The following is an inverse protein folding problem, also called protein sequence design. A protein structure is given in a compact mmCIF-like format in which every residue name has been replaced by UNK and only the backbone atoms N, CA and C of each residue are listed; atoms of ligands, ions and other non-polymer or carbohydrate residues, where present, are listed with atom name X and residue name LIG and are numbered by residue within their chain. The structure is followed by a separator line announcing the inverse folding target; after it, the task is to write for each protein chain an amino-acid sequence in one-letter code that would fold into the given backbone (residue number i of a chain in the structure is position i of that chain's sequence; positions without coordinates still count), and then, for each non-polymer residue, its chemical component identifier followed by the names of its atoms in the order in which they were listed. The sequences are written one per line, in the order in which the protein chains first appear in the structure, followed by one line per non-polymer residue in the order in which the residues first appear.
data_IF_329986569100
#
_entry.id   IF_329986569100
#
_cell.length_a   1.000
_cell.length_b   1.000
_cell.length_c   1.000
_cell.angle_alpha   90.00
_cell.angle_beta   90.00
_cell.angle_gamma   90.00
#
_symmetry.space_group_name_H-M   'P 1'
#
loop_
_entity.id
_entity.type
_entity.pdbx_description
1 polymer ?
#
# COMPACT_ATOMS: atom_id res chain seq x y z
N UNK A 1 1.97 -0.98 6.39
CA UNK A 1 2.09 0.44 7.38
C UNK A 1 1.17 -0.03 8.59
N UNK A 2 1.96 -0.44 9.76
CA UNK A 2 1.17 -0.48 10.85
C UNK A 2 1.76 1.01 11.61
N UNK A 3 0.12 1.74 12.08
CA UNK A 3 -0.12 2.54 13.10
C UNK A 3 -0.26 2.27 14.42
N UNK A 4 0.08 3.14 15.51
CA UNK A 4 -0.50 2.83 17.06
C UNK A 4 0.50 3.53 17.46
N UNK A 5 0.28 3.04 18.80
CA UNK A 5 1.77 4.02 19.84
C UNK A 5 3.28 3.36 19.67
N UNK A 6 4.02 4.38 19.86
CA UNK A 6 5.55 3.53 19.58
C UNK A 6 5.97 3.72 18.67
N UNK A 7 4.88 3.81 17.38
CA UNK A 7 5.24 3.90 15.62
C UNK A 7 5.82 5.30 15.21
N UNK A 8 6.01 5.22 14.34
CA UNK A 8 6.85 7.15 13.78
C UNK A 8 5.49 7.65 13.60
N UNK A 9 5.58 9.00 13.74
CA UNK A 9 3.98 9.73 13.65
C UNK A 9 4.02 9.87 12.10
N UNK A 10 4.24 9.85 10.97
CA UNK A 10 4.18 10.00 9.92
C UNK A 10 5.03 8.78 9.25
N UNK A 11 4.65 7.21 9.49
CA UNK A 11 5.69 6.12 8.69
C UNK A 11 5.25 6.42 7.29
N UNK A 12 3.82 6.93 6.82
CA UNK A 12 3.53 7.42 5.22
C UNK A 12 4.27 8.29 4.14
N UNK A 13 4.96 9.32 5.32
CA UNK A 13 6.05 10.34 4.71
C UNK A 13 6.94 9.97 4.44
N UNK A 14 7.89 8.95 5.55
CA UNK A 14 8.92 8.44 5.59
C UNK A 14 8.93 7.37 3.76
N UNK A 15 8.06 6.32 3.83
CA UNK A 15 8.06 5.49 2.95
C UNK A 15 7.78 6.27 1.55
N UNK A 16 6.99 7.31 1.38
CA UNK A 16 6.65 7.79 0.08
C UNK A 16 8.26 8.54 0.02
N UNK A 17 9.38 9.18 0.61
CA UNK A 17 10.21 9.84 0.48
C UNK A 17 11.17 8.49 -0.26
N UNK A 18 11.54 7.30 0.33
CA UNK A 18 12.27 6.23 -0.02
C UNK A 18 12.11 5.61 -1.29
N UNK A 19 10.47 5.66 -1.49
CA UNK A 19 10.07 5.14 -2.55
C UNK A 19 10.55 6.12 -3.95
N UNK A 20 10.18 7.40 -3.30
CA UNK A 20 10.69 8.28 -4.66
C UNK A 20 12.29 8.35 -5.31
N UNK A 21 13.01 8.50 -4.11
CA UNK A 21 14.52 8.13 -4.26
C UNK A 21 14.68 6.97 -5.31
N UNK A 22 13.92 5.36 -4.54
CA UNK A 22 14.24 4.35 -5.62
C UNK A 22 13.78 4.59 -6.99
N UNK A 23 12.31 5.47 -7.40
CA UNK A 23 11.73 5.51 -8.54
C UNK A 23 13.20 6.74 -9.22
N UNK A 24 13.42 7.97 -8.86
CA UNK A 24 14.42 8.44 -9.73
C UNK A 24 16.16 8.14 -9.67
N UNK A 25 16.55 7.23 -8.20
CA UNK A 25 17.96 6.94 -8.97
C UNK A 25 17.98 5.05 -9.22
N UNK A 26 16.91 4.36 -9.22
CA UNK A 26 17.15 3.21 -9.83
C UNK A 26 15.85 3.05 -11.57
N UNK A 27 14.82 3.79 -11.45
CA UNK A 27 13.87 4.13 -12.63
C UNK A 27 13.08 3.11 -11.79
N UNK A 28 12.83 2.49 -10.78
CA UNK A 28 11.64 1.69 -10.44
C UNK A 28 10.40 1.96 -11.13
N UNK A 29 9.97 1.44 -12.02
CA UNK A 29 8.35 1.42 -12.87
C UNK A 29 7.38 0.39 -11.96
N UNK A 30 7.93 -0.68 -11.43
CA UNK A 30 6.47 -1.35 -10.68
C UNK A 30 5.58 -0.84 -9.63
N UNK A 31 4.60 -0.99 -10.24
CA UNK A 31 3.49 -0.82 -9.22
C UNK A 31 3.49 -0.81 -7.64
N UNK A 32 3.33 0.01 -6.92
CA UNK A 32 3.63 -0.08 -5.02
C UNK A 32 2.45 -0.48 -4.87
N UNK A 33 2.29 -1.21 -3.79
CA UNK A 33 0.85 -1.60 -3.08
C UNK A 33 1.07 -1.79 -1.59
N UNK A 34 0.26 -1.10 -1.23
CA UNK A 34 0.33 -0.92 0.33
C UNK A 34 -0.43 -1.47 1.19
N UNK A 35 -0.46 -1.86 2.45
CA UNK A 35 -1.81 -2.19 3.15
C UNK A 35 -1.23 -1.12 4.32
N UNK A 36 -2.43 -0.48 4.76
CA UNK A 36 -2.32 0.38 5.97
C UNK A 36 -3.62 -0.39 7.46
N UNK A 37 -2.57 -0.63 8.30
CA UNK A 37 -3.24 -1.78 9.07
C UNK A 37 -3.43 -0.35 10.77
N UNK A 38 -4.63 0.25 11.03
CA UNK A 38 -4.45 1.03 12.30
C UNK A 38 -6.00 1.25 12.13
N UNK A 39 -6.10 2.55 12.97
CA UNK A 39 -7.94 2.96 13.47
C UNK A 39 -7.51 4.25 13.40
N UNK A 40 -8.47 5.10 13.45
CA UNK A 40 -8.88 6.74 13.63
C UNK A 40 -8.56 7.08 14.66
N UNK A 41 -8.85 6.15 15.84
CA UNK A 41 -8.24 6.47 16.98
C UNK A 41 -6.57 6.82 17.04
N UNK A 42 -5.85 6.19 16.53
CA UNK A 42 -4.07 6.48 15.84
C UNK A 42 -3.70 7.51 15.79
N UNK A 43 -2.81 7.52 16.74
CA UNK A 43 -2.50 9.51 16.59
C UNK A 43 -1.61 9.67 15.02
N UNK A 44 -1.56 8.63 13.97
CA UNK A 44 -1.19 9.05 12.92
C UNK A 44 -1.99 9.45 11.85
N UNK A 45 -3.18 9.68 12.55
CA UNK A 45 -4.03 9.96 11.39
C UNK A 45 -3.89 9.26 10.12
N UNK A 46 -4.78 7.96 10.62
CA UNK A 46 -5.30 6.53 9.48
C UNK A 46 -5.70 7.04 8.38
N UNK A 47 -6.73 8.19 7.72
CA UNK A 47 -7.08 8.58 6.66
C UNK A 47 -5.97 9.51 6.16
N UNK A 48 -5.20 10.05 7.02
CA UNK A 48 -3.76 10.79 6.77
C UNK A 48 -2.71 10.40 5.94
N UNK A 49 -2.44 9.42 6.51
CA UNK A 49 -1.64 8.64 6.17
C UNK A 49 -2.08 7.63 4.95
N UNK A 50 -3.05 7.44 4.49
CA UNK A 50 -3.55 6.54 3.13
C UNK A 50 -3.95 7.53 2.29
N UNK A 51 -4.08 8.80 2.24
CA UNK A 51 -4.42 9.84 1.07
C UNK A 51 -2.89 10.09 0.82
N UNK A 52 -1.77 10.57 1.78
CA UNK A 52 -0.53 10.35 1.10
C UNK A 52 0.34 9.45 0.31
N UNK A 53 -0.21 8.48 0.78
CA UNK A 53 0.48 7.31 -0.14
C UNK A 53 -0.66 6.81 -1.50
N UNK A 54 -1.76 7.52 -1.67
CA UNK A 54 -2.63 7.42 -2.92
C UNK A 54 -2.36 8.34 -4.08
N UNK A 55 -1.81 9.95 -3.04
CA UNK A 55 -1.84 10.74 -3.66
C UNK A 55 0.20 10.78 -4.18
N UNK A 56 0.67 9.62 -3.72
CA UNK A 56 2.22 9.63 -4.43
C UNK A 56 2.06 8.52 -5.49
N UNK A 57 0.73 7.85 -5.93
CA UNK A 57 0.34 6.89 -6.64
C UNK A 57 0.82 5.34 -6.20
N UNK A 58 0.82 5.29 -4.98
CA UNK A 58 0.76 3.88 -4.36
C UNK A 58 -0.30 3.56 -4.22
N UNK A 59 -0.94 2.15 -4.75
CA UNK A 59 -1.87 1.41 -4.21
C UNK A 59 -2.65 0.98 -3.23
N UNK A 60 -3.49 1.85 -2.39
CA UNK A 60 -3.53 1.11 -1.21
C UNK A 60 -4.33 0.36 -0.81
N UNK A 61 -4.77 -0.60 0.20
CA UNK A 61 -5.74 -1.15 0.66
C UNK A 61 -6.08 -1.42 2.14
N UNK A 62 -7.26 -1.80 2.29
CA UNK A 62 -7.42 -1.87 4.01
C UNK A 62 -6.82 -3.52 4.78
N UNK A 63 -6.96 -4.35 3.73
CA UNK A 63 -7.01 -6.16 3.61
C UNK A 63 -5.85 -6.36 2.91
N UNK A 64 -4.75 -7.29 3.97
CA UNK A 64 -3.63 -8.11 3.37
C UNK A 64 -3.95 -9.52 2.57
N UNK A 65 -5.64 -9.62 2.43
CA UNK A 65 -5.82 -10.37 1.87
C UNK A 65 -6.26 -9.95 0.12
N UNK A 66 -7.17 -8.73 0.05
CA UNK A 66 -6.80 -7.93 -0.51
C UNK A 66 -5.89 -7.11 -1.37
N UNK A 67 -5.06 -7.23 -0.67
CA UNK A 67 -3.73 -6.27 -1.43
C UNK A 67 -3.14 -7.44 -1.66
N UNK A 68 -2.54 -8.48 -1.52
CA UNK A 68 -2.35 -9.65 -1.91
C UNK A 68 -2.80 -10.68 -3.23
N UNK A 69 -4.50 -10.33 -3.00
CA UNK A 69 -5.01 -10.53 -4.62
C UNK A 69 -4.59 -9.69 -5.96
N UNK A 70 -4.46 -8.73 -5.60
CA UNK A 70 -4.25 -7.17 -5.87
C UNK A 70 -2.95 -7.76 -6.50
N UNK A 71 -1.75 -7.43 -6.32
CA UNK A 71 -0.48 -8.03 -6.60
C UNK A 71 -0.17 -8.99 -7.08
N UNK A 72 -0.41 -10.52 -6.77
CA UNK A 72 -0.93 -11.60 -7.89
C UNK A 72 -1.64 -11.60 -8.92
N UNK A 73 -2.55 -10.44 -9.62
CA UNK A 73 -2.64 -10.36 -10.67
C UNK A 73 -2.53 -9.34 -11.66
N UNK A 74 -1.49 -8.40 -10.92
CA UNK A 74 -0.43 -7.45 -11.31
C UNK A 74 1.02 -8.74 -12.23
N UNK A 75 0.96 -9.31 -10.93
CA UNK A 75 2.47 -10.34 -10.98
C UNK A 75 2.68 -11.62 -12.18
N UNK A 76 1.04 -11.75 -12.08
CA UNK A 76 1.04 -12.88 -13.10
C UNK A 76 -0.64 -13.11 -13.02
N UNK A 77 -0.47 -12.32 -14.85
CA UNK A 77 -1.99 -11.97 -15.52
C UNK A 77 -3.13 -13.02 -15.63
N UNK A 78 -2.22 -14.54 -15.59
CA UNK A 78 -3.65 -15.51 -15.87
C UNK A 78 -4.09 -16.03 -14.48
N UNK A 79 -3.74 -15.35 -13.34
CA UNK A 79 -4.19 -15.50 -12.02
C UNK A 79 -5.72 -14.73 -12.10
N UNK A 80 -5.80 -13.98 -12.83
CA UNK A 80 -6.99 -12.62 -12.74
C UNK A 80 -8.00 -13.78 -13.52
N UNK A 81 -8.21 -15.32 -13.81
CA UNK A 81 -9.25 -16.06 -14.35
C UNK A 81 -9.47 -16.63 -13.25
N UNK A 82 -8.55 -17.14 -12.45
CA UNK A 82 -8.96 -17.96 -11.59
C UNK A 82 -9.49 -17.29 -10.41
N UNK A 83 -9.30 -15.95 -10.22
CA UNK A 83 -9.90 -15.01 -9.14
C UNK A 83 -11.43 -14.81 -9.47
N UNK A 84 -11.39 -14.83 -10.75
CA UNK A 84 -12.76 -13.93 -11.14
C UNK A 84 -14.04 -15.78 -10.95
N UNK A 85 -13.91 -16.43 -10.95
CA UNK A 85 -13.87 -18.00 -10.73
C UNK A 85 -14.11 -18.23 -9.63
N UNK A 86 -13.54 -17.77 -8.45
CA UNK A 86 -13.21 -18.16 -6.97
C UNK A 86 -13.79 -16.75 -5.96
N UNK A 87 -14.81 -15.65 -6.74
CA UNK A 87 -15.55 -14.94 -5.98
C UNK A 87 -16.36 -14.82 -5.78
N UNK A 88 -16.86 -15.15 -4.43
CA UNK A 88 -18.19 -15.55 -3.52
C UNK A 88 -19.12 -14.40 -4.39
#
# INVERSE_FOLDING_TARGET
LVLGNGSHLDPAGELIESIKILRNSYKLSSEIVAVVIGTEMDPQDVQGQIRGLEGSGITVFRSNSEAARYAAMLAVPESRTHYMTEAP
#
